data_IF_135720319588
#
_entry.id   IF_135720319588
#
_cell.length_a   1.000
_cell.length_b   1.000
_cell.length_c   1.000
_cell.angle_alpha   90.00
_cell.angle_beta   90.00
_cell.angle_gamma   90.00
#
_symmetry.space_group_name_H-M   'P 1'
#
loop_
_entity.id
_entity.type
_entity.pdbx_description
1 polymer ?
#
# COMPACT_ATOMS: atom_id res chain seq x y z
N UNK A 1 -6.37 -19.41 29.08
CA UNK A 1 -7.69 -19.97 29.13
C UNK A 1 -7.73 -20.69 27.69
N UNK A 2 -8.05 -21.71 27.47
CA UNK A 2 -7.68 -22.55 25.82
C UNK A 2 -9.02 -22.62 25.53
N UNK A 3 -10.01 -23.10 24.26
CA UNK A 3 -11.09 -22.94 23.40
C UNK A 3 -12.03 -23.71 24.63
N UNK A 4 -12.87 -23.30 25.13
CA UNK A 4 -13.66 -24.05 26.14
C UNK A 4 -14.75 -24.61 24.49
N UNK A 5 -15.31 -26.08 24.66
CA UNK A 5 -16.04 -26.62 23.94
C UNK A 5 -16.89 -25.70 22.84
N UNK A 6 -17.05 -25.63 21.88
CA UNK A 6 -18.11 -24.76 20.71
C UNK A 6 -19.70 -24.92 21.55
N UNK A 7 -20.28 -23.94 22.03
CA UNK A 7 -21.60 -24.30 22.72
C UNK A 7 -22.53 -25.22 21.58
N UNK A 8 -23.10 -25.74 22.76
CA UNK A 8 -24.19 -27.00 22.75
C UNK A 8 -24.86 -26.43 21.29
N UNK A 9 -25.14 -27.67 20.31
CA UNK A 9 -25.64 -27.29 18.86
C UNK A 9 -25.28 -26.13 18.18
N UNK A 10 -24.21 -25.54 18.37
CA UNK A 10 -23.02 -24.89 17.16
C UNK A 10 -23.34 -25.62 15.83
N UNK A 11 -23.87 -24.99 15.22
CA UNK A 11 -23.68 -24.68 13.50
C UNK A 11 -23.18 -23.31 12.74
N UNK A 12 -21.66 -23.96 12.58
CA UNK A 12 -20.41 -22.96 11.62
C UNK A 12 -21.32 -22.17 10.71
N UNK A 13 -22.40 -22.49 10.08
CA UNK A 13 -22.75 -21.87 9.30
C UNK A 13 -23.62 -20.68 9.26
N UNK A 14 -24.33 -20.85 10.26
CA UNK A 14 -25.56 -19.94 10.68
C UNK A 14 -25.11 -19.60 11.94
N UNK A 15 -24.14 -19.59 12.95
CA UNK A 15 -23.64 -18.88 14.13
C UNK A 15 -22.22 -18.51 14.03
N UNK A 16 -21.36 -18.62 13.22
CA UNK A 16 -20.23 -18.34 12.98
C UNK A 16 -20.26 -16.76 11.95
N UNK A 17 -20.15 -15.56 12.77
CA UNK A 17 -19.92 -13.81 11.40
C UNK A 17 -19.48 -14.56 10.67
N UNK A 18 -18.88 -15.39 10.32
CA UNK A 18 -17.47 -15.82 8.84
C UNK A 18 -18.45 -16.67 8.28
N UNK A 19 -19.12 -17.48 8.52
CA UNK A 19 -19.95 -18.63 8.38
C UNK A 19 -18.51 -19.75 8.23
N UNK A 20 -17.21 -19.86 8.80
CA UNK A 20 -16.22 -20.93 8.95
C UNK A 20 -15.68 -20.44 10.41
N UNK A 21 -14.60 -21.24 11.20
CA UNK A 21 -13.64 -20.48 12.01
C UNK A 21 -12.47 -19.99 11.56
N UNK A 22 -12.41 -18.99 11.84
CA UNK A 22 -10.89 -18.27 11.41
C UNK A 22 -9.99 -19.31 11.85
N UNK A 23 -8.80 -19.77 10.56
CA UNK A 23 -7.36 -20.82 11.75
C UNK A 23 -6.87 -20.16 12.51
N UNK A 24 -6.44 -20.28 13.43
CA UNK A 24 -5.53 -19.76 14.55
C UNK A 24 -4.04 -19.50 14.14
N UNK A 25 -3.59 -20.68 13.20
CA UNK A 25 -2.31 -20.23 13.11
C UNK A 25 -2.30 -19.04 11.84
N UNK A 26 -3.26 -18.98 10.69
CA UNK A 26 -2.77 -17.71 9.92
C UNK A 26 -2.90 -16.54 10.76
N UNK A 27 -3.74 -16.76 11.48
CA UNK A 27 -4.20 -15.35 12.30
C UNK A 27 -2.98 -14.87 12.88
N UNK A 28 -2.20 -15.91 13.59
CA UNK A 28 -0.92 -15.65 14.40
C UNK A 28 0.14 -14.96 13.04
N UNK A 29 0.48 -15.99 12.28
CA UNK A 29 1.32 -15.50 11.30
C UNK A 29 1.05 -13.93 10.59
N UNK A 30 -0.18 -13.66 10.37
CA UNK A 30 -0.53 -12.34 9.74
C UNK A 30 -0.16 -11.50 10.57
N UNK A 31 -0.77 -11.52 12.00
CA UNK A 31 -0.11 -10.21 12.84
C UNK A 31 1.44 -10.49 13.49
N UNK A 32 1.58 -11.46 13.58
CA UNK A 32 3.48 -11.15 13.73
C UNK A 32 4.00 -10.59 12.30
N UNK A 33 3.80 -10.87 11.30
CA UNK A 33 4.00 -10.06 10.42
C UNK A 33 3.96 -8.76 10.34
N UNK A 34 2.55 -8.13 10.57
CA UNK A 34 2.17 -6.68 10.13
C UNK A 34 2.94 -6.39 11.60
N UNK A 35 3.13 -6.61 12.66
CA UNK A 35 3.25 -6.01 14.08
C UNK A 35 5.19 -5.74 13.58
N UNK A 36 5.61 -6.77 13.26
CA UNK A 36 7.26 -6.94 12.94
C UNK A 36 7.56 -6.00 12.25
N UNK A 37 6.53 -5.63 10.61
CA UNK A 37 6.57 -4.99 9.86
C UNK A 37 6.15 -3.08 10.34
N UNK A 38 5.24 -3.17 10.99
CA UNK A 38 5.16 -2.15 11.75
C UNK A 38 5.83 -1.36 12.75
N UNK A 39 7.24 -2.17 13.57
CA UNK A 39 8.32 -1.91 14.41
C UNK A 39 9.34 -1.40 13.62
N UNK A 40 9.52 -2.08 12.09
CA UNK A 40 10.80 -1.92 11.51
C UNK A 40 10.19 -0.15 10.89
N UNK A 41 8.93 0.03 10.34
CA UNK A 41 8.69 1.02 9.73
C UNK A 41 8.73 2.38 11.06
N UNK A 42 7.99 1.87 11.86
CA UNK A 42 8.75 3.19 13.55
C UNK A 42 9.98 3.29 13.28
N UNK A 43 10.65 2.65 13.87
CA UNK A 43 12.25 2.65 13.98
C UNK A 43 12.88 3.11 12.34
N UNK A 44 12.55 2.79 11.64
CA UNK A 44 12.94 3.61 10.57
C UNK A 44 12.85 5.06 9.74
N UNK A 45 11.30 5.22 10.44
CA UNK A 45 10.94 6.58 10.31
C UNK A 45 11.73 7.80 11.12
N UNK A 46 11.78 7.10 12.88
CA UNK A 46 12.75 7.50 13.41
C UNK A 46 14.17 7.94 13.25
N UNK A 47 14.60 6.84 12.44
CA UNK A 47 15.78 7.04 12.14
C UNK A 47 16.35 8.04 11.03
N UNK A 48 15.28 7.59 9.84
CA UNK A 48 15.69 8.60 8.92
C UNK A 48 14.93 10.12 8.93
N UNK A 49 14.51 10.16 10.48
CA UNK A 49 13.42 11.49 10.45
C UNK A 49 12.70 11.97 9.89
N UNK A 50 11.78 10.87 8.72
CA UNK A 50 10.88 10.63 8.12
C UNK A 50 9.64 10.52 8.90
N UNK A 51 9.23 11.43 9.59
CA UNK A 51 7.86 11.40 10.39
C UNK A 51 6.54 11.44 9.63
N UNK A 52 6.37 11.78 8.31
CA UNK A 52 5.39 11.31 7.62
C UNK A 52 5.12 10.46 7.65
N UNK A 53 5.89 8.97 7.36
CA UNK A 53 5.58 7.42 7.54
C UNK A 53 5.35 7.16 8.68
N UNK A 54 5.64 7.39 10.11
CA UNK A 54 4.46 7.49 11.00
C UNK A 54 3.08 7.46 10.44
N UNK A 55 2.86 8.58 10.06
CA UNK A 55 1.57 8.89 9.97
C UNK A 55 0.77 7.69 9.17
N UNK A 56 1.64 7.39 7.86
CA UNK A 56 0.75 6.89 6.80
C UNK A 56 1.39 5.45 7.05
N UNK A 57 2.74 4.78 6.92
CA UNK A 57 3.30 3.40 6.68
C UNK A 57 2.90 2.34 7.82
N UNK A 58 3.28 2.99 9.03
CA UNK A 58 3.06 2.65 10.54
C UNK A 58 1.49 2.16 11.13
N UNK A 59 1.15 3.42 10.79
CA UNK A 59 -0.73 3.35 11.20
C UNK A 59 -1.67 2.19 10.43
N UNK A 60 -1.18 2.48 9.13
CA UNK A 60 -1.40 0.86 8.02
C UNK A 60 -1.17 -0.35 9.14
N UNK A 61 0.37 -0.56 9.34
CA UNK A 61 0.71 -1.46 10.02
C UNK A 61 -0.05 -1.74 10.95
N UNK A 62 -0.43 -0.83 11.95
CA UNK A 62 -1.47 -1.28 13.49
C UNK A 62 -2.76 -0.78 13.14
N UNK A 63 -3.08 -0.89 12.00
CA UNK A 63 -4.93 -1.09 11.34
C UNK A 63 -4.65 -2.51 11.25
N UNK A 64 -3.89 -2.85 10.72
CA UNK A 64 -3.45 -4.63 10.08
C UNK A 64 -3.99 -5.50 11.16
N UNK A 65 -2.65 -4.66 12.09
CA UNK A 65 -2.27 -5.95 13.28
C UNK A 65 -3.59 -5.62 13.86
N UNK A 66 -4.50 -4.42 14.81
CA UNK A 66 -5.82 -4.53 14.97
C UNK A 66 -6.70 -5.67 14.36
N UNK A 67 -6.91 -5.62 13.09
CA UNK A 67 -7.54 -6.56 12.48
C UNK A 67 -7.64 -7.88 12.41
N UNK A 68 -5.93 -8.44 12.32
CA UNK A 68 -5.54 -9.51 12.34
C UNK A 68 -5.67 -10.03 14.01
N UNK A 69 -5.60 -9.15 15.04
CA UNK A 69 -5.83 -10.02 16.18
C UNK A 69 -7.14 -9.82 16.89
N UNK A 70 -8.07 -9.18 16.17
CA UNK A 70 -9.79 -9.26 15.95
C UNK A 70 -10.05 -10.64 15.97
N UNK A 71 -9.44 -10.93 14.51
CA UNK A 71 -9.75 -12.48 13.45
C UNK A 71 -9.24 -13.50 14.59
N UNK A 72 -7.62 -13.24 15.23
CA UNK A 72 -7.60 -14.35 16.03
C UNK A 72 -8.30 -14.17 17.63
N UNK A 73 -8.88 -13.33 18.11
CA UNK A 73 -9.92 -13.20 18.88
C UNK A 73 -11.33 -14.25 18.51
N UNK A 74 -11.63 -13.84 17.21
CA UNK A 74 -12.64 -14.69 16.76
C UNK A 74 -12.74 -16.34 16.39
N UNK A 75 -11.66 -16.32 16.54
CA UNK A 75 -10.83 -17.87 16.17
C UNK A 75 -10.44 -18.65 17.83
N UNK A 76 -10.69 -17.65 18.59
CA UNK A 76 -10.60 -18.58 20.01
C UNK A 76 -12.62 -18.90 20.48
N UNK A 77 -13.43 -17.74 19.94
CA UNK A 77 -14.80 -17.74 20.55
C UNK A 77 -15.83 -18.86 19.35
N UNK A 78 -14.91 -19.61 18.15
CA UNK A 78 -15.80 -19.84 17.13
C UNK A 78 -16.54 -18.99 16.12
N UNK A 79 -16.59 -17.68 15.72
CA UNK A 79 -16.56 -16.44 15.50
C UNK A 79 -18.18 -16.03 15.87
N UNK A 80 -18.62 -16.12 16.81
CA UNK A 80 -20.13 -16.09 17.27
C UNK A 80 -20.28 -14.52 17.76
N UNK A 81 -19.31 -14.34 18.46
CA UNK A 81 -19.05 -12.36 18.04
C UNK A 81 -18.94 -11.93 16.96
N UNK A 82 -20.20 -10.92 17.36
CA UNK A 82 -20.05 -9.64 15.81
C UNK A 82 -18.83 -8.99 16.38
N UNK A 83 -18.60 -8.18 17.09
CA UNK A 83 -17.45 -7.58 17.65
C UNK A 83 -16.12 -7.75 16.73
N UNK A 84 -15.68 -8.86 17.53
CA UNK A 84 -14.23 -8.90 16.51
C UNK A 84 -14.40 -9.11 14.96
N UNK A 85 -15.46 -9.60 14.28
CA UNK A 85 -15.58 -9.55 13.32
C UNK A 85 -15.82 -8.18 12.39
N UNK A 86 -16.74 -7.26 13.10
CA UNK A 86 -16.71 -5.85 12.69
C UNK A 86 -15.54 -5.18 12.65
N UNK A 87 -14.68 -5.34 14.06
CA UNK A 87 -13.55 -5.04 13.81
C UNK A 87 -12.78 -5.46 12.94
N UNK A 88 -12.40 -6.17 12.50
CA UNK A 88 -11.18 -7.23 11.29
C UNK A 88 -11.72 -6.21 9.88
N UNK A 89 -12.93 -6.29 10.12
CA UNK A 89 -13.40 -5.73 8.70
C UNK A 89 -13.19 -4.01 8.43
N UNK A 90 -13.27 -4.13 9.84
CA UNK A 90 -13.59 -2.30 9.73
C UNK A 90 -11.77 -1.42 9.19
N UNK A 91 -10.83 -2.42 10.63
CA UNK A 91 -9.45 -2.49 10.54
C UNK A 91 -9.21 -2.61 8.76
N UNK A 92 -9.03 -4.08 8.59
CA UNK A 92 -8.42 -4.16 7.62
C UNK A 92 -9.07 -2.96 6.40
N UNK A 93 -10.19 -2.80 6.30
CA UNK A 93 -10.55 -1.74 5.44
C UNK A 93 -10.00 -0.67 4.92
N UNK A 94 -9.86 0.23 6.28
CA UNK A 94 -9.34 1.43 6.14
C UNK A 94 -7.76 1.16 6.60
N UNK A 95 -6.94 0.34 7.22
CA UNK A 95 -5.87 0.51 6.83
C UNK A 95 -4.47 0.89 5.50
N UNK A 96 -5.25 -0.07 4.43
CA UNK A 96 -4.30 0.21 3.32
C UNK A 96 -4.63 1.07 2.37
N UNK A 97 -5.54 2.20 2.89
CA UNK A 97 -5.38 3.12 2.36
C UNK A 97 -4.16 4.67 2.52
N UNK A 98 -4.09 4.08 3.68
CA UNK A 98 -3.01 4.73 4.70
C UNK A 98 -1.77 4.69 3.91
N UNK A 99 -1.52 2.92 3.14
CA UNK A 99 -0.79 2.48 2.91
C UNK A 99 -0.12 3.42 1.39
N UNK A 100 -1.53 3.29 0.31
CA UNK A 100 -1.32 3.79 -1.03
C UNK A 100 -1.17 4.61 -1.28
N UNK A 101 -1.27 5.92 0.18
CA UNK A 101 -1.06 6.96 0.26
C UNK A 101 0.60 7.14 0.39
N UNK A 102 0.73 6.78 0.70
CA UNK A 102 2.69 6.31 1.12
C UNK A 102 3.23 6.36 -0.53
N UNK A 103 2.91 5.24 -1.18
CA UNK A 103 2.82 4.65 -2.45
C UNK A 103 2.94 5.67 -3.28
N UNK A 104 1.94 6.62 -3.63
CA UNK A 104 1.16 7.86 -4.54
C UNK A 104 2.50 8.53 -4.10
N UNK A 105 2.71 9.10 -2.44
CA UNK A 105 3.44 10.23 -2.67
C UNK A 105 4.66 9.95 -2.45
N UNK A 106 5.16 8.77 -2.52
CA UNK A 106 6.57 8.16 -2.91
C UNK A 106 6.93 8.81 -4.35
N UNK A 107 5.55 7.78 -5.35
CA UNK A 107 5.72 7.62 -6.52
C UNK A 107 5.94 9.50 -7.39
N UNK A 108 5.31 10.18 -6.78
CA UNK A 108 5.47 11.93 -6.96
C UNK A 108 6.67 12.52 -7.14
N UNK A 109 7.02 12.44 -6.31
CA UNK A 109 8.21 12.26 -5.62
C UNK A 109 9.41 12.00 -6.71
N UNK A 110 9.23 10.84 -6.93
CA UNK A 110 10.33 9.68 -7.53
C UNK A 110 10.12 10.78 -9.15
N UNK A 111 8.74 10.76 -9.69
CA UNK A 111 8.47 11.50 -11.14
C UNK A 111 9.81 13.02 -10.93
N UNK A 112 8.51 13.79 -10.33
CA UNK A 112 9.33 15.08 -9.70
C UNK A 112 10.29 15.43 -9.97
N UNK A 113 11.45 14.27 -9.66
CA UNK A 113 12.76 14.34 -9.56
C UNK A 113 13.83 14.00 -10.50
N UNK A 114 13.16 12.94 -11.14
CA UNK A 114 14.12 12.66 -12.30
C UNK A 114 13.29 13.44 -13.62
N UNK A 115 12.24 14.14 -13.43
CA UNK A 115 11.88 15.49 -14.21
C UNK A 115 10.49 15.07 -14.72
N UNK A 116 9.41 15.88 -14.49
CA UNK A 116 8.30 16.23 -15.39
C UNK A 116 7.96 15.87 -16.49
N UNK A 117 9.58 15.84 -17.30
CA UNK A 117 9.42 15.82 -18.69
C UNK A 117 9.27 14.02 -19.25
N UNK A 118 9.23 13.44 -17.85
CA UNK A 118 9.19 11.92 -18.26
C UNK A 118 7.35 11.31 -17.69
N UNK A 119 6.52 12.64 -17.52
CA UNK A 119 5.48 11.62 -16.82
C UNK A 119 4.09 12.88 -17.66
N UNK A 120 3.23 12.46 -17.58
CA UNK A 120 2.05 12.82 -18.23
C UNK A 120 1.04 13.13 -17.44
N UNK A 121 1.01 12.97 -16.01
CA UNK A 121 0.25 13.50 -14.95
C UNK A 121 1.02 14.45 -13.80
N UNK A 122 0.63 15.66 -13.46
CA UNK A 122 1.53 16.76 -12.91
C UNK A 122 1.71 16.47 -11.77
N UNK A 123 0.14 16.29 -10.60
CA UNK A 123 0.40 16.01 -9.17
C UNK A 123 -0.59 15.14 -8.97
N UNK A 124 -0.04 14.39 -8.09
CA UNK A 124 -1.27 12.93 -7.53
C UNK A 124 -2.00 14.04 -6.21
N UNK A 125 -3.16 14.35 -6.41
CA UNK A 125 -3.92 15.08 -5.48
C UNK A 125 -4.51 13.81 -4.47
N UNK A 126 -3.87 14.04 -3.43
CA UNK A 126 -3.95 12.77 -1.74
C UNK A 126 -5.35 13.20 -1.78
N UNK A 127 -5.49 14.30 -2.12
CA UNK A 127 -7.44 15.34 -1.45
C UNK A 127 -8.36 14.05 -1.51
N UNK A 128 -8.14 13.23 -3.09
CA UNK A 128 -8.81 11.87 -3.03
C UNK A 128 -8.93 10.58 -2.29
N UNK A 129 -8.01 10.22 -1.72
CA UNK A 129 -7.72 9.52 -0.83
C UNK A 129 -8.08 10.05 0.42
N UNK A 130 -8.07 11.00 0.92
CA UNK A 130 -8.76 11.87 2.41
C UNK A 130 -10.51 11.63 1.94
N UNK A 131 -10.79 11.91 1.01
CA UNK A 131 -12.23 11.77 0.80
C UNK A 131 -12.43 10.17 0.76
N UNK A 132 -11.98 9.26 0.21
CA UNK A 132 -12.22 7.86 0.59
C UNK A 132 -11.80 7.36 2.00
N UNK A 133 -10.65 7.43 2.56
CA UNK A 133 -10.53 7.58 3.85
C UNK A 133 -11.65 8.35 5.21
N UNK A 134 -12.32 9.06 4.88
CA UNK A 134 -13.77 9.68 5.55
C UNK A 134 -15.01 8.58 5.17
N UNK A 135 -15.12 8.30 4.26
CA UNK A 135 -16.23 7.31 3.96
C UNK A 135 -15.97 5.91 4.43
N UNK A 136 -15.07 5.49 4.75
CA UNK A 136 -14.53 4.32 5.18
C UNK A 136 -14.21 4.24 6.39
N UNK A 137 -14.14 5.85 7.23
CA UNK A 137 -14.14 6.02 8.95
C UNK A 137 -15.61 5.78 8.57
N UNK A 138 -16.78 6.42 8.37
CA UNK A 138 -17.78 6.61 8.63
C UNK A 138 -18.03 5.01 8.23
N UNK A 139 -18.18 4.70 7.54
CA UNK A 139 -18.83 3.23 6.96
C UNK A 139 -18.64 2.36 8.00
N UNK A 140 -17.64 2.77 8.66
CA UNK A 140 -16.74 1.06 9.92
C UNK A 140 -17.35 1.82 10.89
N UNK A 141 -17.44 3.04 11.31
CA UNK A 141 -18.25 3.45 12.59
C UNK A 141 -19.89 3.34 12.65
N UNK A 142 -20.44 3.43 11.57
CA UNK A 142 -21.74 2.98 11.47
C UNK A 142 -22.08 1.79 11.68
N UNK A 143 -20.96 0.44 10.69
CA UNK A 143 -21.58 -0.97 11.09
C UNK A 143 -21.09 -1.62 12.29
N UNK A 144 -20.35 -0.50 12.94
CA UNK A 144 -19.80 -1.10 14.70
C UNK A 144 -20.87 -0.36 15.16
N UNK A 145 -21.79 0.19 15.40
CA UNK A 145 -22.78 0.42 16.19
C UNK A 145 -24.26 0.36 15.89
N UNK A 146 -24.27 -0.33 14.79
CA UNK A 146 -25.61 -0.38 13.83
C UNK A 146 -26.54 -1.83 14.92
N UNK A 147 -27.70 -2.39 14.58
CA UNK A 147 -28.18 -3.81 14.94
C UNK A 147 -27.56 -4.39 13.52
N UNK A 148 -27.81 -3.69 11.98
CA UNK A 148 -27.90 -4.02 11.07
C UNK A 148 -26.51 -3.64 10.18
N UNK A 149 -25.55 -4.24 10.13
CA UNK A 149 -24.12 -3.55 9.53
C UNK A 149 -24.18 -3.23 8.32
N UNK A 150 -25.08 -3.57 7.68
CA UNK A 150 -25.35 -3.56 5.77
C UNK A 150 -25.31 -2.52 5.43
N UNK A 151 -25.96 -1.48 6.04
CA UNK A 151 -25.67 0.16 5.94
C UNK A 151 -24.29 0.81 6.36
N UNK A 152 -24.05 0.48 6.68
CA UNK A 152 -22.22 1.02 7.06
C UNK A 152 -21.78 0.16 6.18
N UNK A 153 -21.50 -1.28 5.30
CA UNK A 153 -20.84 -2.03 4.68
C UNK A 153 -21.11 -1.38 3.32
N UNK A 154 -22.19 -0.82 2.99
CA UNK A 154 -22.18 -0.19 1.64
C UNK A 154 -21.43 1.21 1.36
N UNK A 155 -21.63 1.96 2.46
CA UNK A 155 -20.48 3.11 2.46
C UNK A 155 -19.59 2.92 2.48
N UNK A 156 -18.81 1.96 3.09
CA UNK A 156 -17.52 1.31 3.05
C UNK A 156 -16.93 0.82 1.88
N UNK A 157 -18.13 0.25 1.14
CA UNK A 157 -18.20 0.00 -0.02
C UNK A 157 -17.65 1.15 -1.53
N UNK A 158 -18.74 1.73 -1.16
CA UNK A 158 -18.62 3.20 -1.75
C UNK A 158 -17.40 4.15 -1.91
N UNK A 159 -16.98 3.67 -0.36
CA UNK A 159 -15.36 4.16 -0.34
C UNK A 159 -14.39 3.84 -1.06
N UNK A 160 -14.29 2.32 -1.07
CA UNK A 160 -13.33 1.44 -1.87
C UNK A 160 -13.47 1.87 -3.34
N UNK A 161 -15.02 1.55 -3.66
CA UNK A 161 -14.83 2.18 -5.18
C UNK A 161 -14.92 3.16 -5.57
N UNK A 162 -14.96 3.83 -5.03
CA UNK A 162 -14.54 5.80 -5.51
C UNK A 162 -12.81 5.71 -5.31
N UNK A 163 -12.58 5.50 -4.33
CA UNK A 163 -10.99 4.96 -4.11
C UNK A 163 -10.29 4.17 -5.64
N UNK A 164 -11.19 3.27 -5.79
CA UNK A 164 -10.55 2.29 -6.95
C UNK A 164 -10.97 3.08 -8.36
N UNK A 165 -11.92 3.60 -8.60
CA UNK A 165 -12.06 4.50 -9.95
C UNK A 165 -11.45 5.63 -10.00
N UNK A 166 -11.06 6.37 -8.53
CA UNK A 166 -10.50 7.18 -8.76
C UNK A 166 -8.70 7.26 -8.91
N UNK A 167 -7.93 6.22 -8.20
CA UNK A 167 -6.73 6.17 -8.25
C UNK A 167 -6.63 5.33 -8.89
N UNK A 168 -7.05 4.17 -9.54
CA UNK A 168 -7.83 3.17 -10.39
C UNK A 168 -8.26 3.34 -11.66
N UNK A 169 -8.59 4.81 -11.95
CA UNK A 169 -9.44 5.15 -13.67
C UNK A 169 -8.02 4.29 -14.36
N UNK A 170 -8.84 3.23 -15.56
CA UNK A 170 -8.32 2.99 -16.35
C UNK A 170 -6.76 3.50 -17.36
N UNK A 171 -6.95 5.02 -17.35
CA UNK A 171 -6.29 5.81 -17.87
C UNK A 171 -5.17 6.09 -17.26
N UNK A 172 -5.47 6.06 -15.60
CA UNK A 172 -4.24 6.42 -14.60
C UNK A 172 -3.31 5.10 -14.98
N UNK A 173 -3.95 3.76 -14.38
CA UNK A 173 -3.16 2.85 -13.78
C UNK A 173 -2.37 2.08 -15.21
N UNK A 174 -3.08 2.08 -16.67
CA UNK A 174 -2.59 1.83 -18.03
C UNK A 174 -1.25 3.06 -18.21
N UNK A 175 -1.30 4.04 -18.07
CA UNK A 175 -0.56 5.41 -18.38
C UNK A 175 0.43 5.04 -16.81
N UNK A 176 0.47 4.67 -15.87
CA UNK A 176 1.00 4.31 -14.36
C UNK A 176 2.09 3.47 -14.78
N UNK A 177 1.75 1.93 -15.10
CA UNK A 177 2.17 0.94 -15.21
C UNK A 177 3.26 1.20 -17.06
N UNK A 178 2.38 1.89 -17.60
CA UNK A 178 3.13 1.94 -19.31
C UNK A 178 3.65 3.01 -19.08
N UNK A 179 3.92 4.16 -18.36
CA UNK A 179 5.08 5.17 -18.13
C UNK A 179 6.67 4.47 -17.34
N UNK A 180 5.88 3.51 -16.06
CA UNK A 180 6.97 3.29 -15.43
C UNK A 180 7.46 1.92 -16.13
N UNK A 181 6.84 1.24 -17.20
CA UNK A 181 7.35 -0.07 -18.19
C UNK A 181 8.13 1.07 -19.10
N UNK A 182 7.83 2.41 -19.77
CA UNK A 182 8.58 2.78 -20.29
C UNK A 182 9.52 3.74 -20.19
N UNK A 183 9.47 4.21 -18.72
CA UNK A 183 10.56 4.42 -18.00
C UNK A 183 11.62 3.53 -17.69
N UNK A 184 11.44 2.61 -17.47
CA UNK A 184 12.65 1.41 -16.60
C UNK A 184 13.08 0.89 -18.95
N UNK A 185 12.15 0.69 -19.60
CA UNK A 185 12.55 0.83 -20.81
C UNK A 185 13.74 1.72 -21.53
N UNK A 186 13.19 2.96 -21.23
CA UNK A 186 14.36 4.05 -21.74
C UNK A 186 14.90 4.22 -20.62
N UNK A 187 15.07 3.93 -19.60
CA UNK A 187 16.44 3.98 -18.97
C UNK A 187 17.26 2.94 -19.01
N UNK A 188 16.74 1.47 -19.79
CA UNK A 188 17.55 0.36 -20.38
C UNK A 188 18.06 0.26 -21.32
N UNK A 189 17.65 1.75 -22.38
CA UNK A 189 18.02 1.48 -23.40
C UNK A 189 18.66 2.98 -23.90
N UNK A 190 18.79 3.90 -22.96
CA UNK A 190 19.62 5.23 -23.14
C UNK A 190 18.80 6.10 -23.79
N UNK A 191 17.85 5.84 -24.06
CA UNK A 191 17.11 7.04 -25.16
C UNK A 191 15.98 7.97 -24.30
N UNK A 192 16.50 9.42 -23.75
CA UNK A 192 16.18 10.16 -23.13
C UNK A 192 14.77 10.40 -24.29
N UNK A 193 13.69 11.43 -23.87
CA UNK A 193 12.45 11.43 -24.13
C UNK A 193 12.51 13.09 -25.03
N UNK A 194 13.02 13.71 -24.27
CA UNK A 194 13.79 15.11 -25.42
C UNK A 194 15.35 14.87 -25.48
N UNK A 195 15.96 15.13 -26.25
CA UNK A 195 17.45 15.10 -26.35
C UNK A 195 17.61 17.18 -25.40
N UNK A 196 18.12 16.78 -24.57
CA UNK A 196 18.96 18.03 -23.74
C UNK A 196 19.65 18.96 -25.18
N UNK A 197 18.46 19.50 -26.15
CA UNK A 197 19.47 20.33 -27.09
C UNK A 197 19.28 21.26 -26.20
N UNK A 198 20.37 21.75 -25.96
CA UNK A 198 21.50 23.40 -26.58
C UNK A 198 21.14 24.50 -25.72
N UNK A 199 21.67 24.70 -24.19
CA UNK A 199 21.61 25.73 -23.73
C UNK A 199 23.59 26.10 -23.89
N UNK A 200 23.78 26.88 -24.99
CA UNK A 200 24.35 27.99 -25.44
C UNK A 200 25.67 27.73 -24.87
N UNK A 201 26.76 27.36 -25.96
CA UNK A 201 28.30 27.44 -26.13
C UNK A 201 28.19 29.09 -25.96
N UNK A 202 29.41 29.98 -24.97
CA UNK A 202 30.83 30.14 -25.65
C UNK A 202 32.02 29.93 -24.87
N UNK A 203 32.98 29.08 -25.88
CA UNK A 203 34.60 29.66 -25.74
C UNK A 203 35.27 29.80 -24.37
N UNK A 204 36.20 28.81 -24.39
CA UNK A 204 37.64 29.34 -23.88
C UNK A 204 38.02 29.93 -22.11
N UNK A 205 38.17 29.38 -21.46
CA UNK A 205 38.85 29.44 -20.71
C UNK A 205 39.57 28.16 -19.71
N UNK A 206 40.43 27.37 -19.07
CA UNK A 206 40.68 27.03 -17.94
C UNK A 206 41.38 25.25 -18.53
N UNK A 207 42.46 25.34 -18.85
CA UNK A 207 42.86 23.44 -18.82
C UNK A 207 43.21 23.01 -17.56
N UNK A 208 43.23 24.06 -16.10
CA UNK A 208 43.68 23.39 -15.07
C UNK A 208 42.43 23.09 -14.33
N UNK A 209 41.25 23.50 -14.79
CA UNK A 209 39.83 23.19 -14.31
C UNK A 209 39.41 21.99 -15.01
N UNK A 210 39.94 21.27 -15.78
CA UNK A 210 39.90 19.97 -16.55
C UNK A 210 39.89 18.57 -16.05
N UNK A 211 40.78 18.62 -15.06
CA UNK A 211 41.48 17.64 -14.21
C UNK A 211 40.45 17.25 -12.94
N UNK A 212 40.03 18.51 -12.15
CA UNK A 212 39.25 18.50 -11.29
C UNK A 212 38.03 18.30 -11.55
N UNK A 213 37.45 19.01 -12.73
CA UNK A 213 36.51 18.68 -12.99
C UNK A 213 35.74 17.51 -13.91
N UNK A 214 36.76 16.82 -14.16
CA UNK A 214 36.50 15.29 -14.55
C UNK A 214 36.60 14.39 -13.51
N UNK A 215 37.32 14.43 -12.46
CA UNK A 215 37.37 13.53 -10.77
C UNK A 215 36.02 14.15 -10.53
N UNK A 216 35.64 15.30 -10.17
CA UNK A 216 34.33 15.44 -9.87
C UNK A 216 32.91 14.94 -10.95
N UNK A 217 32.91 15.18 -12.24
CA UNK A 217 32.10 14.48 -13.06
C UNK A 217 32.09 12.61 -12.82
N UNK A 218 33.36 12.44 -12.88
CA UNK A 218 33.59 11.19 -12.87
C UNK A 218 32.98 10.80 -11.63
N UNK A 219 32.60 11.04 -10.71
CA UNK A 219 32.70 10.87 -9.04
C UNK A 219 30.98 11.17 -8.79
N UNK A 220 30.13 11.91 -9.54
CA UNK A 220 29.05 12.82 -10.02
C UNK A 220 28.69 11.72 -10.68
N UNK A 221 28.71 11.39 -12.13
CA UNK A 221 28.36 10.25 -12.81
C UNK A 221 28.53 8.79 -12.28
N UNK A 222 29.81 8.13 -11.35
CA UNK A 222 29.67 6.96 -10.41
C UNK A 222 28.72 7.26 -9.50
N UNK A 223 28.42 7.65 -8.62
CA UNK A 223 27.83 8.15 -7.47
C UNK A 223 25.86 8.03 -8.18
N UNK A 224 25.70 8.79 -9.43
CA UNK A 224 24.39 8.52 -10.16
C UNK A 224 24.29 7.42 -10.57
N UNK A 225 25.26 6.95 -11.29
CA UNK A 225 24.93 4.90 -11.97
C UNK A 225 24.51 3.90 -10.74
N UNK A 226 25.77 4.60 -9.34
CA UNK A 226 25.07 3.76 -8.35
C UNK A 226 23.30 3.90 -7.59
N UNK A 227 23.36 5.34 -7.85
CA UNK A 227 21.92 5.96 -7.52
C UNK A 227 20.64 5.10 -8.77
N UNK A 228 20.88 4.82 -9.62
CA UNK A 228 20.24 4.24 -10.67
C UNK A 228 19.43 2.47 -10.46
N UNK A 229 20.52 1.61 -10.19
CA UNK A 229 19.83 0.94 -9.95
C UNK A 229 18.81 0.65 -8.66
N UNK A 230 19.24 1.41 -7.56
CA UNK A 230 18.68 1.89 -6.35
C UNK A 230 16.76 2.12 -7.07
N UNK A 231 17.06 2.96 -7.48
CA UNK A 231 16.01 3.72 -7.82
C UNK A 231 14.86 2.49 -9.07
N UNK A 232 15.68 2.20 -9.42
CA UNK A 232 14.78 1.25 -10.39
C UNK A 232 14.27 0.29 -9.54
N UNK A 233 15.10 -0.63 -8.72
CA UNK A 233 14.35 -1.59 -7.41
C UNK A 233 13.28 -0.71 -6.88
N UNK A 234 13.25 1.06 -6.44
CA UNK A 234 12.10 1.32 -6.03
C UNK A 234 10.79 1.48 -6.28
N UNK A 235 10.98 1.57 -8.26
CA UNK A 235 10.12 1.41 -8.92
C UNK A 235 9.42 0.65 -9.20
N UNK A 236 10.33 -0.40 -9.43
CA UNK A 236 10.05 -1.77 -9.46
C UNK A 236 8.86 -2.48 -8.30
N UNK A 237 9.13 -1.67 -7.10
CA UNK A 237 8.22 -2.21 -6.43
C UNK A 237 7.79 -1.61 -5.56
N UNK A 238 7.35 0.00 -6.00
CA UNK A 238 6.37 0.36 -5.99
C UNK A 238 5.09 -0.17 -7.23
N UNK A 239 5.59 -0.51 -8.06
CA UNK A 239 4.77 -0.83 -9.19
C UNK A 239 4.21 -2.32 -8.90
N UNK A 240 4.82 -2.94 -8.04
CA UNK A 240 4.45 -4.44 -8.20
C UNK A 240 3.59 -4.27 -6.48
N UNK A 241 3.45 -3.39 -5.79
CA UNK A 241 2.79 -3.10 -4.59
C UNK A 241 1.51 -2.31 -5.10
N UNK A 242 1.56 -1.77 -5.87
CA UNK A 242 0.23 -0.98 -6.42
C UNK A 242 -0.64 -2.21 -7.38
N UNK A 243 0.17 -3.03 -7.98
CA UNK A 243 -0.84 -4.16 -8.01
C UNK A 243 -1.45 -4.97 -7.63
N UNK A 244 -0.03 -5.41 -6.37
CA UNK A 244 -1.21 -6.20 -4.81
C UNK A 244 -2.07 -5.52 -4.09
N UNK A 245 -2.13 -4.28 -3.90
CA UNK A 245 -3.33 -3.29 -3.53
C UNK A 245 -4.59 -3.01 -4.31
N UNK A 246 -4.03 -3.34 -5.78
CA UNK A 246 -5.50 -3.28 -6.81
C UNK A 246 -5.93 -4.43 -6.87
N UNK A 247 -5.31 -5.86 -6.50
CA UNK A 247 -6.10 -7.24 -6.41
C UNK A 247 -6.96 -6.94 -5.41
N UNK A 248 -6.31 -6.77 -3.86
CA UNK A 248 -6.94 -6.36 -3.18
C UNK A 248 -8.19 -5.73 -2.89
N UNK A 249 -8.26 -4.27 -3.59
CA UNK A 249 -9.25 -3.33 -4.29
C UNK A 249 -10.53 -4.12 -4.78
N UNK A 250 -10.28 -4.94 -6.17
CA UNK A 250 -11.21 -5.34 -6.73
C UNK A 250 -11.79 -6.70 -5.83
N UNK A 251 -11.12 -7.54 -4.93
CA UNK A 251 -11.39 -8.56 -3.73
C UNK A 251 -12.27 -7.94 -2.85
N UNK A 252 -12.07 -6.51 -2.26
CA UNK A 252 -12.79 -5.77 -1.33
C UNK A 252 -14.26 -5.69 -2.03
N UNK A 253 -14.10 -5.04 -3.23
CA UNK A 253 -15.47 -4.33 -3.73
C UNK A 253 -16.14 -5.60 -4.42
N UNK A 254 -15.49 -7.08 -4.73
CA UNK A 254 -16.38 -8.31 -4.74
C UNK A 254 -16.77 -8.56 -3.50
N UNK A 255 -16.30 -8.63 -2.37
CA UNK A 255 -16.61 -9.07 -1.12
C UNK A 255 -17.53 -8.48 -0.73
N UNK A 256 -17.49 -7.05 -0.28
CA UNK A 256 -18.78 -6.09 -0.07
C UNK A 256 -19.77 -6.04 -0.92
N UNK A 257 -19.68 -6.51 -1.93
CA UNK A 257 -21.32 -6.14 -3.12
C UNK A 257 -22.19 -7.31 -2.99
N UNK A 258 -21.43 -8.44 -2.46
CA UNK A 258 -21.98 -10.22 -2.40
C UNK A 258 -22.28 -9.87 -1.00
N UNK A 259 -22.11 -9.40 -0.09
CA UNK A 259 -22.76 -8.78 0.72
C UNK A 259 -22.13 -9.92 2.46
N UNK A 260 -22.65 -9.78 3.47
CA UNK A 260 -22.05 -10.56 4.67
C UNK A 260 -22.45 -11.88 4.55
N UNK A 261 -23.34 -12.37 3.38
CA UNK A 261 -23.83 -13.96 3.61
C UNK A 261 -23.34 -14.61 2.38
N UNK A 262 -22.34 -13.74 1.47
CA UNK A 262 -21.75 -14.26 0.04
C UNK A 262 -21.16 -15.43 0.24
N UNK A 263 -20.31 -15.84 -0.90
CA UNK A 263 -19.59 -16.83 -0.95
C UNK A 263 -18.21 -16.59 -1.06
N UNK A 264 -17.85 -15.28 -1.30
CA UNK A 264 -16.19 -14.94 -1.21
C UNK A 264 -16.04 -14.25 0.27
N UNK A 265 -16.92 -14.31 1.15
CA UNK A 265 -16.89 -13.82 2.63
C UNK A 265 -16.76 -15.22 3.16
N UNK A 266 -17.57 -15.83 3.14
CA UNK A 266 -17.30 -17.55 3.32
C UNK A 266 -16.06 -18.40 3.35
N UNK A 267 -15.25 -18.23 2.58
CA UNK A 267 -14.25 -18.62 1.87
C UNK A 267 -13.06 -18.44 2.38
N UNK A 268 -12.37 -18.48 3.30
CA UNK A 268 -11.28 -18.17 4.27
C UNK A 268 -10.36 -17.98 3.41
N UNK A 269 -9.64 -18.99 2.32
CA UNK A 269 -8.62 -19.03 1.78
C UNK A 269 -8.48 -17.37 0.41
N UNK A 270 -9.90 -17.32 -0.16
CA UNK A 270 -9.68 -15.73 -0.47
C UNK A 270 -9.64 -14.36 0.43
N UNK A 271 -10.06 -14.27 1.43
CA UNK A 271 -9.56 -13.54 2.70
C UNK A 271 -8.02 -13.26 2.79
N UNK A 272 -7.38 -14.78 3.36
CA UNK A 272 -6.20 -14.83 3.70
C UNK A 272 -5.27 -14.08 2.31
N UNK A 273 -5.66 -14.58 1.21
CA UNK A 273 -4.90 -14.52 -0.31
C UNK A 273 -4.53 -13.08 -1.05
N UNK A 274 -6.16 -12.78 -1.06
CA UNK A 274 -6.17 -11.84 -1.72
C UNK A 274 -6.27 -10.15 -0.83
N UNK A 275 -6.78 -10.53 0.14
CA UNK A 275 -6.57 -8.99 1.36
C UNK A 275 -5.36 -9.30 2.11
N UNK A 276 -5.08 -10.53 3.16
CA UNK A 276 -3.77 -10.45 4.31
C UNK A 276 -2.29 -10.78 3.02
N UNK A 277 -2.75 -11.23 2.32
CA UNK A 277 -0.70 -11.31 1.65
C UNK A 277 -0.41 -10.23 0.34
N UNK A 278 -1.41 -10.12 -0.20
CA UNK A 278 -1.42 -8.90 -0.72
C UNK A 278 -0.78 -7.21 -0.35
N UNK A 279 -1.31 -7.22 1.17
CA UNK A 279 -0.85 -6.16 2.01
C UNK A 279 0.02 -6.47 2.39
N UNK A 280 0.65 -7.25 3.14
CA UNK A 280 1.88 -8.05 3.23
C UNK A 280 2.93 -7.71 2.79
N UNK A 281 2.80 -8.24 0.86
CA UNK A 281 3.77 -7.90 0.20
C UNK A 281 3.90 -6.09 -0.10
N UNK A 282 2.83 -5.32 0.28
CA UNK A 282 3.38 -4.35 -0.10
C UNK A 282 4.11 -3.60 1.00
N UNK A 283 3.42 -3.92 2.15
CA UNK A 283 4.49 -3.32 3.38
C UNK A 283 5.44 -3.71 3.75
N UNK A 284 5.51 -5.22 2.80
CA UNK A 284 7.35 -5.56 3.57
C UNK A 284 8.40 -4.74 2.28
N UNK A 285 7.21 -5.00 0.99
CA UNK A 285 8.04 -3.70 -0.44
C UNK A 285 8.68 -2.79 0.40
N UNK A 286 7.81 -2.18 1.20
CA UNK A 286 8.48 -0.80 1.78
C UNK A 286 9.29 -0.68 2.85
N UNK A 287 9.30 -1.99 3.35
CA UNK A 287 10.62 -2.03 4.68
C UNK A 287 11.95 -2.04 3.98
N UNK A 288 11.85 -2.65 2.80
CA UNK A 288 13.25 -3.45 1.83
C UNK A 288 13.13 -1.95 1.19
N UNK A 289 12.77 -1.61 0.87
CA UNK A 289 12.87 -0.16 -0.24
C UNK A 289 12.36 1.02 0.41
N UNK A 290 13.17 1.37 1.16
CA UNK A 290 12.85 2.54 2.45
C UNK A 290 13.36 3.55 1.75
N UNK A 291 12.32 4.91 1.40
CA UNK A 291 12.83 6.14 0.58
C UNK A 291 13.57 6.56 1.40
N UNK A 292 14.27 6.35 2.93
CA UNK A 292 15.51 7.31 3.49
C UNK A 292 17.10 6.14 2.97
N UNK A 293 16.86 5.42 2.67
CA UNK A 293 18.03 4.68 2.39
C UNK A 293 18.20 4.86 0.79
N UNK A 294 16.81 4.95 -0.04
CA UNK A 294 17.76 4.98 -1.65
C UNK A 294 17.16 6.24 -1.79
N UNK A 295 16.31 7.47 -1.51
CA UNK A 295 16.21 8.30 -1.96
C UNK A 295 16.44 9.53 -1.23
N UNK A 296 18.03 9.57 -0.07
CA UNK A 296 18.27 11.10 0.97
C UNK A 296 18.13 12.39 -0.04
N UNK A 297 17.77 12.28 -1.35
CA UNK A 297 18.03 14.19 -2.01
C UNK A 297 16.26 14.06 -2.27
N UNK A 298 15.57 12.95 -2.14
CA UNK A 298 14.00 13.13 -2.79
C UNK A 298 13.32 13.73 -1.62
N UNK A 299 13.57 14.04 -0.33
CA UNK A 299 12.80 13.97 0.24
C UNK A 299 13.49 15.08 1.66
#
# INVERSE_FOLDING_TARGET
MGPSAPPPNYNVQTDSAYHYIPTKSVCIIFLVMFLLSGLIHAFQAFYFRKHWLLATAFLACVGETIGWAARYRSSLNYGTESTPFLIQISTTIISPTFLLAVYFTLFGRIIFNLGPQYSREQCPNSQRDILCLVLQALGGGMASGATDPSQGAHLMLGGIVVQLVTNTSPVALITFNVLGAEFLWRCYNEKPLRDATSATSPEASSRSNASLQSSNVEKEEVNLSYSYGRLKAVIIGVVISNICLMIRGIYRTAELSDGFNGRIISTEVYFNLFDGAMVVLATFSLNILHPGYLLPWAI
#
